data_IF_525894883848
#
_entry.id   IF_525894883848
#
_cell.length_a   1.000
_cell.length_b   1.000
_cell.length_c   1.000
_cell.angle_alpha   90.00
_cell.angle_beta   90.00
_cell.angle_gamma   90.00
#
_symmetry.space_group_name_H-M   'P 1'
#
loop_
_entity.id
_entity.type
_entity.pdbx_description
1 polymer ?
#
# COMPACT_ATOMS: atom_id res chain seq x y z
N UNK A 1 81.10 -1.66 -19.09
CA UNK A 1 80.09 -2.14 -19.00
C UNK A 1 78.86 -1.77 -18.17
N UNK A 2 78.94 -1.02 -17.22
CA UNK A 2 78.03 -0.61 -16.22
C UNK A 2 76.80 0.56 -16.84
N UNK A 3 77.81 1.39 -17.53
CA UNK A 3 76.74 2.76 -17.68
C UNK A 3 74.95 2.18 -18.93
N UNK A 4 75.60 1.42 -19.37
CA UNK A 4 74.13 0.45 -20.40
C UNK A 4 73.28 -0.41 -19.85
N UNK A 5 73.57 -0.71 -18.20
CA UNK A 5 72.84 -1.43 -17.85
C UNK A 5 71.67 -0.31 -16.84
N UNK A 6 72.01 0.57 -16.74
CA UNK A 6 70.92 1.83 -16.20
C UNK A 6 70.36 2.56 -17.01
N UNK A 7 71.08 2.75 -18.02
CA UNK A 7 69.94 2.93 -19.21
C UNK A 7 68.71 2.49 -19.75
N UNK A 8 68.99 0.78 -19.68
CA UNK A 8 67.56 0.08 -20.30
C UNK A 8 66.73 0.03 -18.86
N UNK A 9 67.25 -0.08 -18.08
CA UNK A 9 66.48 -0.07 -16.50
C UNK A 9 65.76 1.56 -16.50
N UNK A 10 66.48 2.27 -16.59
CA UNK A 10 65.26 3.43 -17.05
C UNK A 10 64.57 3.81 -17.91
N UNK A 11 64.56 2.78 -19.20
CA UNK A 11 63.85 2.78 -20.19
C UNK A 11 62.70 2.46 -19.46
N UNK A 12 62.84 0.58 -19.10
CA UNK A 12 61.87 0.05 -18.75
C UNK A 12 60.79 0.70 -17.49
N UNK A 13 61.31 1.63 -16.43
CA UNK A 13 60.80 2.36 -15.80
C UNK A 13 59.96 3.58 -16.13
N UNK A 14 60.09 4.11 -17.25
CA UNK A 14 60.04 4.98 -18.19
C UNK A 14 58.36 4.52 -18.86
N UNK A 15 58.56 3.37 -19.63
CA UNK A 15 57.66 2.71 -20.25
C UNK A 15 56.62 2.34 -19.29
N UNK A 16 56.81 1.68 -18.18
CA UNK A 16 55.90 1.28 -16.99
C UNK A 16 54.71 2.41 -16.29
N UNK A 17 55.69 3.87 -16.62
CA UNK A 17 54.98 4.23 -16.03
C UNK A 17 53.70 5.17 -17.03
N UNK A 18 54.04 5.07 -18.37
CA UNK A 18 53.92 5.25 -19.16
C UNK A 18 52.38 4.78 -19.34
N UNK A 19 53.01 3.25 -19.45
CA UNK A 19 51.62 2.45 -19.40
C UNK A 19 50.14 2.14 -18.52
N UNK A 20 50.87 2.85 -17.20
CA UNK A 20 50.16 2.56 -16.37
C UNK A 20 49.45 4.24 -16.30
N UNK A 21 49.95 5.17 -16.86
CA UNK A 21 49.16 6.71 -17.13
C UNK A 21 48.43 6.27 -18.40
N UNK A 22 48.53 5.41 -19.26
CA UNK A 22 47.50 5.15 -20.24
C UNK A 22 46.45 4.11 -19.76
N UNK A 23 47.18 3.43 -18.40
CA UNK A 23 45.71 2.35 -18.65
C UNK A 23 44.77 3.28 -17.31
N UNK A 24 45.62 3.99 -16.62
CA UNK A 24 44.69 4.75 -15.50
C UNK A 24 43.85 6.41 -16.71
N UNK A 25 44.36 6.54 -17.92
CA UNK A 25 43.24 7.43 -18.52
C UNK A 25 42.58 6.33 -19.07
N UNK A 26 42.65 5.50 -19.75
CA UNK A 26 41.28 4.68 -19.83
C UNK A 26 40.33 4.11 -19.21
N UNK A 27 40.97 3.63 -17.73
CA UNK A 27 40.02 2.48 -16.82
C UNK A 27 39.14 3.68 -15.40
N UNK A 28 40.55 4.73 -15.67
CA UNK A 28 39.79 6.16 -14.44
C UNK A 28 38.68 6.59 -14.12
N UNK A 29 37.34 6.16 -15.20
CA UNK A 29 36.18 6.18 -15.05
C UNK A 29 35.32 5.46 -15.43
N UNK A 30 35.57 4.06 -14.44
CA UNK A 30 34.69 2.94 -14.54
C UNK A 30 33.50 4.19 -13.22
N UNK A 31 32.72 4.44 -13.26
CA UNK A 31 31.71 5.02 -12.76
C UNK A 31 31.09 3.65 -12.21
N UNK A 32 31.37 3.30 -11.08
CA UNK A 32 30.89 2.03 -10.02
C UNK A 32 29.51 2.53 -9.78
N UNK A 33 28.46 2.26 -10.37
CA UNK A 33 27.35 2.43 -10.24
C UNK A 33 27.04 1.24 -8.89
N UNK A 34 26.84 2.17 -7.78
CA UNK A 34 26.05 1.14 -6.87
C UNK A 34 25.32 1.28 -7.28
N UNK A 35 24.33 0.32 -7.45
CA UNK A 35 22.76 0.49 -7.04
C UNK A 35 22.97 0.61 -5.52
N UNK A 36 21.65 1.49 -5.56
CA UNK A 36 21.42 2.47 -4.28
C UNK A 36 20.31 1.73 -3.90
N UNK A 37 20.24 0.17 -3.31
CA UNK A 37 19.44 -0.22 -2.86
C UNK A 37 18.80 0.41 -1.79
N UNK A 38 17.36 1.04 -2.03
CA UNK A 38 16.79 2.08 -1.42
C UNK A 38 15.66 0.64 -0.40
N UNK A 39 16.67 0.83 0.51
CA UNK A 39 15.70 0.19 1.57
C UNK A 39 14.72 0.55 1.85
N UNK A 40 13.30 0.28 1.64
CA UNK A 40 11.82 0.80 1.73
C UNK A 40 11.42 0.03 3.15
N UNK A 41 11.85 -0.50 3.68
CA UNK A 41 11.71 -1.10 5.24
C UNK A 41 11.09 0.12 6.01
N UNK A 42 12.35 1.15 5.82
CA UNK A 42 12.02 2.40 7.19
C UNK A 42 10.44 3.34 6.31
N UNK A 43 10.46 3.46 5.38
CA UNK A 43 9.27 3.70 5.17
C UNK A 43 7.99 3.00 5.29
N UNK A 44 7.71 2.00 4.85
CA UNK A 44 6.65 0.44 5.30
C UNK A 44 6.66 0.61 6.85
N UNK A 45 7.54 0.99 7.85
CA UNK A 45 7.70 1.19 9.13
C UNK A 45 6.80 2.34 9.65
N UNK A 46 7.12 3.90 9.01
CA UNK A 46 6.53 4.64 8.97
C UNK A 46 4.90 4.78 8.34
N UNK A 47 4.78 4.21 7.76
CA UNK A 47 3.59 4.56 6.75
C UNK A 47 2.20 3.48 7.23
N UNK A 48 2.51 1.81 8.01
CA UNK A 48 1.82 1.08 8.36
C UNK A 48 0.61 1.36 9.22
N UNK A 49 1.00 2.57 10.23
CA UNK A 49 0.10 3.16 11.22
C UNK A 49 -0.95 3.79 10.58
N UNK A 50 -0.60 4.54 9.31
CA UNK A 50 -1.64 4.89 8.58
C UNK A 50 -2.44 4.30 7.64
N UNK A 51 -2.31 3.23 7.65
CA UNK A 51 -3.54 1.99 6.92
C UNK A 51 -4.24 1.01 7.87
N UNK A 52 -5.64 0.99 8.09
CA UNK A 52 -6.57 0.10 9.27
C UNK A 52 -7.08 -0.70 8.11
N UNK A 53 -7.52 -1.88 8.70
CA UNK A 53 -8.53 -3.45 8.35
C UNK A 53 -10.17 -2.66 8.31
N UNK A 54 -10.78 -2.74 7.75
CA UNK A 54 -12.04 -2.54 7.78
C UNK A 54 -13.33 -4.08 7.67
N UNK A 55 -13.66 -4.00 9.32
CA UNK A 55 -14.58 -5.12 9.21
C UNK A 55 -15.82 -4.63 9.32
N UNK A 56 -16.88 -5.53 9.09
CA UNK A 56 -17.88 -5.66 9.62
C UNK A 56 -18.78 -6.73 10.40
N UNK A 57 -19.23 -6.65 11.57
CA UNK A 57 -20.09 -7.09 12.28
C UNK A 57 -21.41 -7.55 11.80
N UNK A 58 -21.28 -8.62 11.47
CA UNK A 58 -22.65 -9.81 10.91
C UNK A 58 -23.36 -10.69 12.25
N UNK A 59 -23.92 -10.60 12.48
CA UNK A 59 -25.11 -11.43 13.35
C UNK A 59 -25.91 -12.37 12.06
N UNK A 60 -25.62 -13.63 13.01
CA UNK A 60 -26.62 -14.83 12.00
C UNK A 60 -27.11 -15.83 13.18
N UNK A 61 -28.34 -16.03 12.75
CA UNK A 61 -28.80 -17.32 13.81
C UNK A 61 -28.29 -18.93 13.14
N UNK A 62 -27.66 -19.67 14.46
CA UNK A 62 -26.91 -20.73 14.19
C UNK A 62 -27.79 -22.19 14.92
N UNK A 63 -28.02 -23.02 14.93
CA UNK A 63 -28.19 -23.97 16.03
C UNK A 63 -26.97 -24.46 16.65
N UNK A 64 -26.94 -24.68 17.85
CA UNK A 64 -26.26 -24.91 18.49
C UNK A 64 -26.50 -26.35 19.36
N UNK A 65 -25.60 -27.13 19.58
CA UNK A 65 -25.96 -28.96 20.65
C UNK A 65 -25.92 -28.06 21.79
N UNK A 66 -26.94 -28.42 22.93
CA UNK A 66 -26.49 -28.71 24.29
C UNK A 66 -27.22 -29.79 24.56
N UNK A 67 -26.64 -29.84 26.14
CA UNK A 67 -26.68 -30.98 26.75
C UNK A 67 -27.73 -30.33 28.16
N UNK A 68 -28.86 -30.88 28.69
CA UNK A 68 -29.16 -30.79 29.94
C UNK A 68 -27.99 -31.80 31.13
N UNK A 69 -28.37 -31.33 32.07
CA UNK A 69 -28.37 -32.13 33.45
C UNK A 69 -28.47 -33.44 33.38
N UNK A 70 -28.95 -33.88 32.62
CA UNK A 70 -29.75 -35.24 32.60
C UNK A 70 -28.48 -36.11 31.46
N UNK A 71 -27.98 -34.77 30.26
CA UNK A 71 -26.72 -35.69 29.44
C UNK A 71 -27.97 -35.62 28.24
N UNK A 72 -29.00 -35.20 28.34
CA UNK A 72 -30.19 -35.43 26.67
C UNK A 72 -29.53 -34.34 25.87
N UNK A 73 -29.22 -34.58 24.64
CA UNK A 73 -28.61 -33.41 23.82
C UNK A 73 -29.90 -32.59 23.12
N UNK A 74 -30.27 -31.29 23.00
CA UNK A 74 -30.82 -30.73 22.26
C UNK A 74 -30.54 -29.60 21.30
N UNK A 75 -30.84 -29.19 20.19
CA UNK A 75 -30.77 -28.12 19.62
C UNK A 75 -31.11 -27.08 20.15
N UNK A 76 -31.07 -25.90 20.27
CA UNK A 76 -30.85 -24.77 20.45
C UNK A 76 -30.40 -23.46 19.16
N UNK A 77 -31.58 -22.68 19.15
CA UNK A 77 -30.96 -21.52 18.39
C UNK A 77 -30.55 -20.52 18.95
N UNK A 78 -29.25 -20.09 18.63
CA UNK A 78 -28.73 -19.27 19.04
C UNK A 78 -28.14 -17.80 17.92
N UNK A 79 -27.96 -16.60 18.09
CA UNK A 79 -27.32 -15.67 17.90
C UNK A 79 -25.89 -15.64 17.77
N UNK A 80 -25.24 -15.87 16.80
CA UNK A 80 -23.53 -15.63 16.68
C UNK A 80 -23.41 -14.57 15.83
N UNK A 81 -22.29 -13.83 16.47
CA UNK A 81 -21.82 -12.46 15.85
C UNK A 81 -20.47 -13.44 15.74
N UNK A 82 -19.83 -12.44 14.18
CA UNK A 82 -18.69 -12.62 14.05
C UNK A 82 -17.80 -11.30 12.76
N UNK A 83 -16.67 -11.30 13.37
CA UNK A 83 -16.57 -9.93 11.73
C UNK A 83 -15.60 -10.58 10.57
N UNK A 84 -16.16 -10.13 10.26
CA UNK A 84 -16.09 -10.59 8.43
C UNK A 84 -14.93 -9.08 7.67
N UNK A 85 -13.68 -9.30 7.50
CA UNK A 85 -13.21 -8.40 6.75
C UNK A 85 -13.72 -8.23 5.42
N UNK A 86 -13.87 -6.91 4.96
CA UNK A 86 -14.22 -5.89 4.01
C UNK A 86 -13.42 -5.73 3.05
N UNK A 87 -11.91 -4.96 3.55
CA UNK A 87 -10.68 -4.49 3.00
C UNK A 87 -9.98 -3.21 3.98
N UNK A 88 -9.53 -2.53 3.50
CA UNK A 88 -8.43 -1.38 4.05
C UNK A 88 -9.16 0.50 3.95
N UNK A 89 -8.20 0.62 5.02
CA UNK A 89 -8.72 1.86 4.42
C UNK A 89 -7.62 3.20 5.03
N UNK A 90 -7.35 4.46 5.06
CA UNK A 90 -6.15 5.17 4.51
C UNK A 90 -6.96 6.51 5.78
N UNK A 91 -5.82 6.56 6.56
CA UNK A 91 -6.15 7.53 7.90
C UNK A 91 -5.61 8.96 6.72
N UNK A 92 -5.92 9.86 6.90
CA UNK A 92 -5.90 10.98 5.94
C UNK A 92 -5.47 12.19 7.08
N UNK A 93 -7.02 12.10 8.28
CA UNK A 93 -6.70 13.40 9.45
C UNK A 93 -7.10 12.39 10.48
N UNK A 94 -6.81 12.90 11.81
CA UNK A 94 -6.71 12.38 13.30
C UNK A 94 -8.39 11.99 13.24
N UNK A 95 -8.77 10.62 12.99
CA UNK A 95 -10.32 10.90 13.08
C UNK A 95 -11.12 10.13 11.67
N UNK A 96 -10.31 10.89 10.87
CA UNK A 96 -10.97 10.12 9.52
C UNK A 96 -10.38 9.14 9.16
N UNK A 97 -10.83 8.60 7.85
CA UNK A 97 -10.43 7.17 7.33
C UNK A 97 -11.08 7.70 6.12
N UNK A 98 -10.46 7.37 4.88
CA UNK A 98 -11.44 7.33 3.38
C UNK A 98 -10.92 5.84 3.21
N UNK A 99 -11.85 5.00 2.47
CA UNK A 99 -11.93 3.99 1.57
C UNK A 99 -12.85 3.58 0.35
N UNK A 100 -12.86 2.89 -0.17
CA UNK A 100 -13.88 2.35 -1.51
C UNK A 100 -14.71 2.24 -1.33
N UNK A 101 -16.08 2.98 -1.75
CA UNK A 101 -17.66 2.75 -1.41
C UNK A 101 -18.16 1.37 -1.39
N UNK A 102 -17.40 0.64 -2.41
CA UNK A 102 -17.81 -0.95 -2.83
C UNK A 102 -17.28 -1.67 -1.41
N UNK A 103 -16.18 -1.20 -0.49
CA UNK A 103 -15.85 -2.00 0.82
C UNK A 103 -16.81 -1.68 1.50
N UNK A 104 -17.64 -0.74 1.79
CA UNK A 104 -18.40 -0.69 2.79
C UNK A 104 -20.25 -1.00 2.66
N UNK A 105 -20.39 -0.78 1.27
CA UNK A 105 -21.69 -0.60 0.70
C UNK A 105 -22.60 -1.66 1.27
N UNK A 106 -21.65 -3.33 1.10
CA UNK A 106 -22.96 -4.06 1.92
C UNK A 106 -23.25 -3.84 3.43
N UNK A 107 -22.44 -3.76 3.98
CA UNK A 107 -22.68 -3.11 5.46
C UNK A 107 -23.74 -2.08 5.44
N UNK A 108 -23.41 -0.76 4.45
CA UNK A 108 -24.25 0.39 4.44
C UNK A 108 -25.88 0.02 3.91
N UNK A 109 -25.75 -0.83 3.35
CA UNK A 109 -27.09 -1.33 2.81
C UNK A 109 -28.26 -2.41 4.10
N UNK A 110 -27.11 -2.92 4.46
CA UNK A 110 -27.72 -3.98 5.83
C UNK A 110 -27.81 -3.26 7.02
N UNK A 111 -27.23 -2.03 7.21
CA UNK A 111 -27.32 -1.25 8.14
C UNK A 111 -26.42 -1.96 9.12
N UNK A 112 -25.52 -2.35 8.65
CA UNK A 112 -24.85 -3.25 9.79
C UNK A 112 -23.24 -2.76 10.52
N UNK A 113 -22.76 -2.75 11.45
CA UNK A 113 -22.10 -1.87 12.43
C UNK A 113 -20.37 -2.47 11.54
N UNK A 114 -19.79 -1.03 10.87
CA UNK A 114 -18.62 -1.11 10.91
C UNK A 114 -17.61 -0.60 11.91
N UNK A 115 -16.19 -1.80 11.72
CA UNK A 115 -15.19 -1.21 13.09
C UNK A 115 -14.14 -1.28 11.84
N UNK A 116 -12.88 -0.26 12.40
CA UNK A 116 -11.54 -0.48 12.12
C UNK A 116 -10.58 -0.73 13.37
N UNK A 117 -10.12 -1.50 12.57
CA UNK A 117 -8.32 -2.92 13.25
C UNK A 117 -7.48 -1.40 12.83
N UNK A 118 -6.62 -1.25 13.63
CA UNK A 118 -5.44 -0.49 13.62
C UNK A 118 -3.62 -1.89 13.11
N UNK A 119 -3.45 -1.23 13.32
CA UNK A 119 -1.54 -2.19 12.67
C UNK A 119 -1.28 -2.70 14.04
N UNK A 120 -2.38 -2.59 14.88
CA UNK A 120 -1.53 -3.05 16.12
C UNK A 120 -2.85 -4.26 16.71
N UNK A 121 -3.81 -4.57 15.73
CA UNK A 121 -4.71 -5.24 15.89
C UNK A 121 -5.97 -4.42 17.40
N UNK A 122 -5.69 -3.15 17.60
CA UNK A 122 -6.85 -2.45 18.48
C UNK A 122 -7.78 -1.61 17.67
N UNK A 123 -9.36 -2.40 17.44
CA UNK A 123 -10.52 -2.31 17.15
C UNK A 123 -11.38 -0.84 17.76
N UNK A 124 -11.91 -0.42 17.19
CA UNK A 124 -13.06 0.60 17.06
C UNK A 124 -13.96 0.45 16.29
N UNK A 125 -14.98 1.42 16.92
CA UNK A 125 -16.01 1.53 15.96
C UNK A 125 -15.90 2.49 15.05
N UNK A 126 -16.75 2.60 13.88
CA UNK A 126 -16.75 3.83 13.30
C UNK A 126 -18.44 4.10 13.07
N UNK A 127 -18.66 5.31 12.18
CA UNK A 127 -19.73 6.00 11.36
C UNK A 127 -19.48 6.14 10.26
N UNK A 128 -19.73 5.91 9.16
CA UNK A 128 -19.91 6.47 7.65
C UNK A 128 -20.56 7.69 8.24
N UNK A 129 -19.59 8.97 7.24
CA UNK A 129 -19.55 10.25 7.40
C UNK A 129 -20.23 10.78 5.83
N UNK A 130 -20.08 9.75 4.96
CA UNK A 130 -20.28 10.43 3.67
C UNK A 130 -19.68 9.46 2.60
N UNK A 131 -20.11 9.27 1.50
CA UNK A 131 -19.76 8.55 0.29
C UNK A 131 -20.12 9.20 -1.11
N UNK A 132 -19.54 8.80 -2.15
CA UNK A 132 -19.76 9.22 -3.62
C UNK A 132 -19.94 8.03 -3.93
N UNK A 133 -20.83 7.12 -4.59
CA UNK A 133 -20.69 5.79 -5.39
C UNK A 133 -20.29 5.57 -6.67
N UNK A 134 -20.40 6.65 -7.76
CA UNK A 134 -19.96 7.19 -8.66
C UNK A 134 -17.96 7.26 -8.91
N UNK A 135 -17.52 7.70 -7.93
CA UNK A 135 -16.49 7.96 -7.46
C UNK A 135 -15.54 6.47 -6.94
N UNK A 136 -16.57 6.00 -6.17
CA UNK A 136 -16.19 5.04 -5.45
C UNK A 136 -15.34 5.10 -4.20
N UNK A 137 -15.78 6.04 -3.47
CA UNK A 137 -15.06 6.71 -2.56
C UNK A 137 -16.20 6.60 -1.33
N UNK A 138 -15.76 6.44 -0.12
CA UNK A 138 -16.29 6.86 1.35
C UNK A 138 -15.52 7.70 2.66
N UNK A 139 -15.95 8.30 3.06
CA UNK A 139 -15.24 8.56 4.70
C UNK A 139 -16.09 7.97 6.02
N UNK A 140 -15.04 7.25 6.19
CA UNK A 140 -15.66 7.10 8.00
C UNK A 140 -14.92 7.71 8.81
N UNK A 141 -15.55 8.39 9.63
CA UNK A 141 -15.06 8.41 11.30
C UNK A 141 -14.81 7.78 12.52
N UNK A 142 -14.21 8.15 12.71
CA UNK A 142 -13.83 7.09 14.46
C UNK A 142 -14.56 7.45 15.58
N UNK A 143 -15.44 6.23 16.48
CA UNK A 143 -16.20 6.93 17.16
C UNK A 143 -15.51 7.12 18.77
N UNK A 144 -15.24 6.31 18.67
CA UNK A 144 -13.55 6.01 20.01
C UNK A 144 -12.10 6.80 19.90
N UNK A 145 -11.41 6.76 20.75
CA UNK A 145 -10.03 6.62 20.85
C UNK A 145 -9.12 5.86 20.34
N UNK A 146 -8.38 5.81 19.23
CA UNK A 146 -7.60 4.91 18.79
C UNK A 146 -6.38 5.34 18.43
N UNK A 147 -5.10 5.20 18.59
CA UNK A 147 -4.10 6.02 17.54
C UNK A 147 -4.14 5.66 16.37
N UNK A 148 -3.98 6.43 15.82
CA UNK A 148 -3.89 6.57 14.33
C UNK A 148 -2.78 7.34 13.62
N UNK A 149 -2.16 7.37 12.18
CA UNK A 149 -1.33 8.60 12.10
C UNK A 149 -1.58 9.11 10.58
N UNK A 150 -2.12 10.01 10.06
CA UNK A 150 -2.71 10.39 8.73
C UNK A 150 -1.16 10.25 7.99
N UNK A 151 -1.18 9.75 7.00
CA UNK A 151 -0.91 9.76 5.93
C UNK A 151 -0.29 11.59 5.82
N UNK A 152 1.20 11.31 4.90
CA UNK A 152 1.14 12.83 4.31
C UNK A 152 0.88 13.04 2.98
N UNK A 153 -0.15 13.06 2.40
CA UNK A 153 -0.53 13.51 1.19
C UNK A 153 0.37 14.30 0.05
N UNK A 154 0.89 13.48 -1.02
CA UNK A 154 1.46 14.09 -1.91
C UNK A 154 0.67 15.52 -2.97
N UNK A 155 1.20 16.44 -2.86
CA UNK A 155 0.30 17.47 -3.29
C UNK A 155 0.17 17.90 -4.84
N UNK A 156 1.30 17.48 -5.17
CA UNK A 156 1.43 17.98 -6.90
C UNK A 156 1.63 16.30 -7.41
N UNK A 157 0.20 16.01 -7.32
CA UNK A 157 -0.82 14.95 -8.55
C UNK A 157 0.09 14.82 -9.68
N UNK A 158 -0.87 16.14 -10.41
CA UNK A 158 0.24 15.91 -11.32
C UNK A 158 1.30 15.80 -12.41
N UNK A 159 2.26 15.84 -11.17
CA UNK A 159 3.13 15.59 -11.37
C UNK A 159 3.86 14.26 -11.45
N UNK A 160 2.63 13.16 -10.69
CA UNK A 160 3.40 11.97 -11.19
C UNK A 160 3.39 11.05 -12.19
N UNK A 161 4.95 10.23 -12.98
CA UNK A 161 5.45 10.50 -14.04
C UNK A 161 5.11 8.75 -14.09
N UNK A 162 5.05 8.02 -15.28
CA UNK A 162 5.25 6.45 -15.57
C UNK A 162 6.68 6.11 -15.43
N UNK A 163 6.54 5.05 -14.71
CA UNK A 163 8.02 4.81 -13.98
C UNK A 163 8.16 4.95 -12.59
N UNK A 164 7.86 5.94 -12.28
CA UNK A 164 8.22 6.13 -10.67
C UNK A 164 7.22 4.91 -9.64
N UNK A 165 8.35 4.71 -8.85
CA UNK A 165 8.16 4.19 -7.95
C UNK A 165 6.89 3.75 -6.96
N UNK A 166 6.47 3.04 -7.06
CA UNK A 166 4.86 3.23 -5.83
C UNK A 166 5.20 2.21 -5.00
N UNK A 167 4.39 1.92 -3.52
CA UNK A 167 4.51 0.59 -2.65
C UNK A 167 2.58 0.67 -2.60
N UNK A 168 1.74 -0.15 -3.11
CA UNK A 168 0.57 -0.69 -2.28
C UNK A 168 0.64 -1.24 -1.14
N UNK A 169 -0.07 -0.80 -0.22
CA UNK A 169 -0.47 -1.25 0.84
C UNK A 169 -2.30 -1.43 1.27
N UNK A 170 -2.07 -2.48 2.09
CA UNK A 170 -3.35 -3.09 2.41
C UNK A 170 -3.02 -4.26 3.43
N UNK A 171 -4.61 -4.67 3.50
CA UNK A 171 -4.71 -6.21 3.95
C UNK A 171 -5.48 -7.07 3.55
N UNK A 172 -5.16 -7.99 2.68
CA UNK A 172 -5.55 -8.99 2.48
C UNK A 172 -6.35 -9.89 3.19
N UNK A 173 -7.63 -10.00 3.24
CA UNK A 173 -8.32 -11.19 3.86
C UNK A 173 -8.03 -10.68 5.26
N UNK A 174 -7.39 -9.98 6.12
CA UNK A 174 -7.80 -9.77 7.37
C UNK A 174 -6.12 -10.41 8.34
N UNK A 175 -5.35 -11.01 6.87
CA UNK A 175 -4.16 -12.04 7.93
C UNK A 175 -3.33 -10.99 8.12
N UNK A 176 -3.24 -9.65 8.19
CA UNK A 176 -2.08 -8.84 8.50
C UNK A 176 -1.69 -8.10 7.16
N UNK A 177 -1.26 -6.77 7.52
CA UNK A 177 -1.08 -5.82 6.46
C UNK A 177 0.08 -6.23 5.38
N UNK A 178 -0.50 -6.27 4.37
CA UNK A 178 0.89 -6.49 3.06
C UNK A 178 1.39 -5.51 2.39
N UNK A 179 2.36 -5.57 1.47
CA UNK A 179 3.19 -4.31 0.69
C UNK A 179 3.45 -4.76 -0.43
N UNK A 180 3.07 -4.44 -1.98
CA UNK A 180 3.87 -4.71 -2.83
C UNK A 180 4.07 -3.60 -3.33
N UNK A 181 5.27 -3.69 -4.11
CA UNK A 181 6.38 -2.48 -4.88
C UNK A 181 5.92 -3.18 -6.26
N UNK A 182 5.47 -1.59 -7.16
CA UNK A 182 5.80 -1.96 -8.45
C UNK A 182 5.99 -0.22 -8.87
N UNK A 183 5.63 -0.18 -10.35
CA UNK A 183 6.38 1.11 -10.96
C UNK A 183 4.41 1.94 -11.11
N UNK A 184 4.33 2.68 -11.46
CA UNK A 184 3.11 3.63 -12.52
C UNK A 184 3.29 3.48 -13.79
N UNK A 185 2.55 2.48 -14.14
CA UNK A 185 2.76 1.82 -15.84
C UNK A 185 1.72 2.86 -16.56
N UNK A 186 0.94 3.58 -16.12
CA UNK A 186 0.25 4.34 -17.07
C UNK A 186 -0.76 5.62 -15.90
N UNK A 187 -1.01 6.77 -16.67
CA UNK A 187 -1.50 7.72 -15.47
C UNK A 187 -3.12 8.20 -16.42
N UNK A 188 -3.95 8.90 -16.13
CA UNK A 188 -4.87 9.42 -16.74
C UNK A 188 -5.62 8.38 -17.28
N UNK A 189 -6.01 7.66 -17.05
CA UNK A 189 -7.03 6.33 -17.14
C UNK A 189 -8.19 6.67 -17.02
N UNK A 190 -8.92 6.19 -18.09
CA UNK A 190 -10.72 6.08 -17.51
C UNK A 190 -10.91 4.62 -18.03
N UNK A 191 -11.97 4.09 -16.60
CA UNK A 191 -12.28 2.85 -16.88
C UNK A 191 -13.89 2.54 -16.74
N UNK A 192 -14.41 1.74 -17.52
CA UNK A 192 -15.56 1.28 -17.07
C UNK A 192 -16.59 2.98 -17.86
N UNK A 193 -16.53 3.56 -17.90
CA UNK A 193 -17.22 4.88 -18.16
C UNK A 193 -16.98 5.80 -16.92
N UNK A 194 -16.22 5.44 -16.03
CA UNK A 194 -16.27 6.12 -14.55
C UNK A 194 -15.38 7.20 -14.82
N UNK A 195 -15.58 8.61 -14.48
CA UNK A 195 -14.67 10.11 -14.86
C UNK A 195 -13.76 9.75 -13.24
N UNK A 196 -12.96 9.70 -13.65
CA UNK A 196 -11.44 9.43 -12.64
C UNK A 196 -10.02 9.64 -13.11
N UNK A 197 -9.12 9.68 -12.75
CA UNK A 197 -7.67 9.94 -12.78
C UNK A 197 -7.42 9.26 -12.67
N UNK A 198 -7.49 7.94 -13.14
CA UNK A 198 -6.40 6.51 -12.41
C UNK A 198 -5.29 6.50 -12.94
N UNK A 199 -4.47 5.52 -12.16
CA UNK A 199 -2.72 5.58 -12.04
C UNK A 199 -3.65 4.26 -12.13
N UNK A 200 -2.36 3.45 -12.88
CA UNK A 200 -2.08 2.17 -13.07
C UNK A 200 -0.85 1.77 -12.51
N UNK A 201 -0.48 0.74 -12.08
CA UNK A 201 0.57 0.19 -11.38
C UNK A 201 0.62 -1.28 -11.85
N UNK A 202 1.84 -1.92 -11.68
CA UNK A 202 2.15 -3.81 -11.85
C UNK A 202 2.30 -4.05 -10.45
N UNK A 203 2.21 -3.25 -9.47
CA UNK A 203 2.24 -3.43 -8.17
C UNK A 203 1.25 -4.47 -7.90
N UNK A 204 1.70 -5.65 -7.12
CA UNK A 204 0.61 -6.79 -7.02
C UNK A 204 -0.94 -5.89 -6.15
N UNK A 205 -1.90 -6.47 -6.51
CA UNK A 205 -3.02 -6.15 -6.13
C UNK A 205 -4.22 -7.17 -5.67
N UNK A 206 -4.47 -7.33 -4.61
CA UNK A 206 -5.34 -8.81 -4.21
C UNK A 206 -6.65 -8.22 -3.83
N UNK A 207 -7.60 -8.72 -3.90
CA UNK A 207 -8.92 -9.16 -3.03
C UNK A 207 -8.58 -8.61 -1.66
N UNK A 208 -9.00 -7.43 -0.77
CA UNK A 208 -8.92 -6.93 0.45
C UNK A 208 -7.74 -5.66 0.22
N UNK A 209 -6.69 -5.60 -0.96
CA UNK A 209 -6.54 -4.34 -0.70
C UNK A 209 -6.75 -3.20 -1.19
N UNK A 210 -8.66 -3.24 -1.49
CA UNK A 210 -9.57 -2.30 -1.76
C UNK A 210 -9.18 -1.26 -0.92
N UNK A 211 -9.23 0.07 -1.22
CA UNK A 211 -9.23 1.24 -0.10
C UNK A 211 -8.30 1.42 1.09
N UNK A 212 -7.18 0.60 0.50
CA UNK A 212 -6.13 0.48 1.08
C UNK A 212 -5.00 1.98 0.20
N UNK A 213 -3.76 1.93 0.49
CA UNK A 213 -3.02 2.91 0.39
C UNK A 213 -1.82 2.62 -0.90
N UNK A 214 -1.84 3.85 -1.95
CA UNK A 214 -0.64 4.10 -2.73
C UNK A 214 0.11 4.35 -2.49
N UNK A 215 1.20 4.50 -2.40
CA UNK A 215 2.32 5.45 -1.83
C UNK A 215 3.57 5.54 -2.82
N UNK A 216 4.29 6.79 -2.62
CA UNK A 216 5.61 7.06 -3.82
C UNK A 216 6.77 6.49 -2.66
N UNK A 217 7.78 6.32 -3.08
CA UNK A 217 9.01 6.06 -1.97
C UNK A 217 9.51 6.81 -0.84
N UNK A 218 8.65 8.32 -1.17
CA UNK A 218 8.82 8.93 0.17
C UNK A 218 7.78 8.45 1.67
N UNK A 219 6.68 7.92 1.44
CA UNK A 219 5.98 7.36 1.87
C UNK A 219 4.68 8.20 1.64
N UNK A 220 4.75 9.52 0.73
CA UNK A 220 3.21 9.97 0.80
C UNK A 220 2.64 9.32 -0.23
N UNK A 221 1.32 9.82 0.11
CA UNK A 221 0.37 9.06 -0.22
C UNK A 221 0.02 9.44 -1.52
N UNK A 222 -0.71 8.86 -2.75
CA UNK A 222 -0.84 8.74 -3.66
C UNK A 222 -2.64 8.70 -4.27
N UNK A 223 -2.51 7.75 -3.36
CA UNK A 223 -4.24 7.66 -3.68
C UNK A 223 -4.49 6.26 -3.07
N UNK A 224 -5.97 5.81 -3.47
CA UNK A 224 -6.67 4.64 -2.62
C UNK A 224 -6.64 3.88 -3.87
N UNK A 225 -5.88 2.17 -3.05
CA UNK A 225 -6.02 1.14 -4.25
C UNK A 225 -7.88 0.61 -4.53
N UNK A 226 -7.68 0.70 -5.78
CA UNK A 226 -8.74 -0.26 -5.90
C UNK A 226 -9.03 -1.52 -6.96
N UNK A 227 -9.11 -2.29 -6.16
CA UNK A 227 -8.86 -3.65 -6.99
C UNK A 227 -10.18 -3.83 -7.93
N UNK A 228 -10.12 -3.49 -9.19
CA UNK A 228 -10.93 -3.91 -10.42
C UNK A 228 -10.58 -4.70 -10.90
N UNK A 229 -11.58 -6.31 -11.39
CA UNK A 229 -11.54 -7.00 -11.53
C UNK A 229 -11.32 -7.43 -12.89
N UNK A 230 -9.93 -6.99 -13.24
CA UNK A 230 -9.40 -7.51 -14.69
C UNK A 230 -8.76 -8.88 -14.40
N UNK A 231 -8.39 -9.68 -15.50
CA UNK A 231 -7.58 -10.74 -15.02
C UNK A 231 -6.19 -10.45 -15.36
N UNK A 232 -5.42 -9.06 -15.65
CA UNK A 232 -4.04 -8.86 -15.98
C UNK A 232 -3.69 -7.69 -15.51
N UNK A 233 -4.48 -6.75 -15.20
CA UNK A 233 -4.22 -5.14 -14.55
C UNK A 233 -4.79 -4.42 -13.32
N UNK A 234 -3.97 -4.30 -12.57
CA UNK A 234 -4.09 -3.15 -11.76
C UNK A 234 -4.42 -2.14 -11.70
N UNK A 235 -5.36 -1.10 -11.25
CA UNK A 235 -6.35 -0.09 -11.11
C UNK A 235 -5.75 0.57 -9.91
N UNK A 236 -5.04 1.79 -9.77
CA UNK A 236 -6.08 2.39 -8.32
C UNK A 236 -6.30 3.66 -8.58
N UNK A 237 -7.17 4.24 -8.02
CA UNK A 237 -8.02 5.32 -8.40
C UNK A 237 -7.55 6.80 -7.59
N UNK A 238 -7.27 7.62 -7.98
CA UNK A 238 -6.99 8.64 -7.22
C UNK A 238 -7.65 9.89 -7.59
N UNK A 239 -8.56 10.06 -6.57
CA UNK A 239 -9.65 11.15 -6.28
C UNK A 239 -9.41 11.43 -4.41
N UNK A 240 -8.36 12.35 -4.25
CA UNK A 240 -8.85 13.42 -2.91
C UNK A 240 -9.54 14.45 -3.43
N UNK A 241 -10.40 13.97 -2.38
CA UNK A 241 -11.06 16.21 -3.08
C UNK A 241 -10.08 17.23 -2.99
N UNK A 242 -9.55 17.90 -4.13
CA UNK A 242 -8.61 18.80 -4.36
C UNK A 242 -9.23 20.22 -3.95
N UNK A 243 -10.45 20.44 -3.11
CA UNK A 243 -11.28 21.70 -2.70
C UNK A 243 -12.34 20.69 -1.68
N UNK A 244 -11.39 21.68 -0.09
CA UNK A 244 -12.60 21.81 0.79
C UNK A 244 -11.97 22.44 1.76
#
# INVERSE_FOLDING_TARGET
>A
MIKKSYFVISLWIVLGALSALIFSSFYGKTDIYIPIYHDISNVLERTSPSVVNIWTIKKWKAWQEQSNEFGFKFNRRVVKTGLFPNGSGVVIEKGLIVTNFHVISDAFNQNQELIVENHLGKTVKTQILGFDSEADIAVLGIIDSIDLKPFKIRKNIDQVKVGESVIAIGNPQGLGQSFSKGIVSAINRTFQDKKGNFIQTDASINPGNSGGALIDDKGRLLGLVNVIRSTSVSYTHLTLPTNA
#
